data_IF_063013448929
#
_entry.id   IF_063013448929
#
_cell.length_a   1.000
_cell.length_b   1.000
_cell.length_c   1.000
_cell.angle_alpha   90.00
_cell.angle_beta   90.00
_cell.angle_gamma   90.00
#
_symmetry.space_group_name_H-M   'P 1'
#
loop_
_entity.id
_entity.type
_entity.pdbx_description
1 polymer ?
#
# COMPACT_ATOMS: atom_id res chain seq x y z
N UNK A 1 -27.22 2.76 1.06
CA UNK A 1 -26.16 2.48 2.44
C UNK A 1 -26.51 1.18 2.58
N UNK A 2 -26.41 0.16 2.51
CA UNK A 2 -26.62 -1.47 3.00
C UNK A 2 -26.02 -1.63 4.34
N UNK A 3 -27.32 -1.70 5.25
CA UNK A 3 -26.95 -2.07 6.84
C UNK A 3 -25.57 -3.01 7.10
N UNK A 4 -24.55 -2.18 8.07
CA UNK A 4 -23.41 -3.68 7.92
C UNK A 4 -24.00 -4.71 8.75
N UNK A 5 -24.48 -5.74 8.14
CA UNK A 5 -23.70 -6.86 8.30
C UNK A 5 -22.54 -7.71 8.71
N UNK A 6 -22.36 -8.05 9.79
CA UNK A 6 -20.99 -8.17 9.94
C UNK A 6 -20.33 -9.45 9.12
N UNK A 7 -19.05 -9.11 8.30
CA UNK A 7 -18.92 -10.28 7.94
C UNK A 7 -18.61 -11.52 8.38
N UNK A 8 -18.90 -12.67 7.79
CA UNK A 8 -18.69 -14.09 8.55
C UNK A 8 -17.12 -14.02 8.99
N UNK A 9 -16.84 -14.90 9.96
CA UNK A 9 -15.10 -14.96 10.80
C UNK A 9 -14.64 -15.73 9.75
N UNK A 10 -13.36 -15.58 9.41
CA UNK A 10 -12.36 -16.58 8.58
C UNK A 10 -12.17 -17.61 9.41
N UNK A 11 -12.44 -18.84 8.38
CA UNK A 11 -11.76 -20.37 8.53
C UNK A 11 -10.71 -20.85 8.62
N UNK A 12 -10.59 -21.63 9.03
CA UNK A 12 -8.85 -22.58 8.84
C UNK A 12 -8.99 -22.77 7.75
N UNK A 13 -9.30 -23.44 7.02
CA UNK A 13 -9.10 -22.97 5.05
C UNK A 13 -9.51 -21.91 4.69
N UNK A 14 -9.82 -20.93 4.97
CA UNK A 14 -9.91 -19.63 4.46
C UNK A 14 -7.70 -19.10 5.17
N UNK A 15 -8.20 -19.36 5.93
CA UNK A 15 -6.32 -18.76 6.70
C UNK A 15 -5.31 -19.52 5.85
N UNK A 16 -5.31 -20.49 5.64
CA UNK A 16 -4.68 -21.46 4.89
C UNK A 16 -4.55 -21.25 3.24
N UNK A 17 -5.70 -21.35 2.84
CA UNK A 17 -5.91 -20.63 1.45
C UNK A 17 -5.13 -18.98 1.07
N UNK A 18 -5.08 -18.01 2.50
CA UNK A 18 -4.59 -16.91 2.04
C UNK A 18 -2.89 -16.85 2.14
N UNK A 19 -2.61 -18.26 2.55
CA UNK A 19 -1.19 -18.12 3.01
C UNK A 19 -0.71 -18.90 1.99
N UNK A 20 -1.28 -19.89 0.95
CA UNK A 20 -0.75 -20.49 -0.50
C UNK A 20 -1.00 -19.32 -1.23
N UNK A 21 -1.83 -18.55 -1.46
CA UNK A 21 -2.11 -17.53 -2.48
C UNK A 21 -0.51 -16.46 -1.98
N UNK A 22 -0.84 -16.16 -0.75
CA UNK A 22 0.56 -15.18 -0.49
C UNK A 22 1.97 -15.79 -0.56
N UNK A 23 2.07 -16.78 -0.81
CA UNK A 23 3.76 -17.26 -0.87
C UNK A 23 4.07 -16.83 -2.02
N UNK A 24 3.13 -16.67 -3.36
CA UNK A 24 3.26 -16.35 -4.62
C UNK A 24 3.84 -14.43 -4.38
N UNK A 25 3.31 -14.15 -3.57
CA UNK A 25 3.93 -12.53 -3.70
C UNK A 25 4.26 -11.56 -2.49
N UNK A 26 5.04 -12.84 -2.07
CA UNK A 26 5.80 -12.24 -0.64
C UNK A 26 6.53 -11.34 -0.99
N UNK A 27 7.39 -12.05 -2.18
CA UNK A 27 8.95 -10.45 -2.56
C UNK A 27 8.19 -9.39 -2.80
N UNK A 28 6.74 -9.10 -3.18
CA UNK A 28 6.42 -7.78 -3.51
C UNK A 28 5.58 -7.66 -1.99
N UNK A 29 4.83 -8.15 -0.94
CA UNK A 29 4.19 -7.48 -0.57
C UNK A 29 4.78 -7.57 1.05
N UNK A 30 5.85 -7.90 1.13
CA UNK A 30 6.78 -7.54 2.68
C UNK A 30 8.16 -7.10 1.75
N UNK A 31 8.39 -6.53 0.88
CA UNK A 31 9.42 -5.61 0.46
C UNK A 31 9.61 -4.59 1.53
N UNK A 32 10.61 -3.60 1.97
CA UNK A 32 10.42 -2.92 3.08
C UNK A 32 10.36 -1.88 2.47
N UNK A 33 10.73 -1.45 1.13
CA UNK A 33 10.81 0.13 0.08
C UNK A 33 9.74 1.00 0.59
N UNK A 34 9.62 2.01 0.09
CA UNK A 34 8.20 2.83 0.09
C UNK A 34 8.18 4.15 -1.12
N UNK A 35 9.02 3.38 -2.06
CA UNK A 35 9.30 4.21 -3.08
C UNK A 35 7.80 4.31 -4.06
N UNK A 36 7.27 5.40 -5.17
CA UNK A 36 6.15 5.48 -5.32
C UNK A 36 5.55 4.04 -6.02
N UNK A 37 6.89 4.04 -6.75
CA UNK A 37 6.79 2.29 -7.72
C UNK A 37 6.67 1.47 -6.62
N UNK A 38 6.78 1.00 -6.01
CA UNK A 38 6.80 0.27 -4.84
C UNK A 38 5.72 -0.19 -4.63
N UNK A 39 4.91 0.89 -3.98
CA UNK A 39 3.80 1.05 -3.74
C UNK A 39 2.90 0.72 -4.20
N UNK A 40 2.53 0.85 -5.74
CA UNK A 40 2.12 0.84 -6.80
C UNK A 40 1.71 -0.88 -6.77
N UNK A 41 3.27 -1.24 -6.53
CA UNK A 41 3.33 -2.88 -7.57
C UNK A 41 2.56 -3.55 -6.19
N UNK A 42 2.93 -3.06 -4.75
CA UNK A 42 1.91 -3.59 -3.51
C UNK A 42 0.78 -3.45 -4.06
N UNK A 43 0.58 -2.48 -3.68
CA UNK A 43 -1.19 -1.99 -4.08
C UNK A 43 -1.61 -3.24 -5.10
N UNK A 44 -1.14 -3.29 -6.83
CA UNK A 44 -1.00 -4.56 -7.44
C UNK A 44 -1.69 -5.74 -7.07
N UNK A 45 -0.48 -5.81 -6.54
CA UNK A 45 -0.20 -7.53 -5.76
C UNK A 45 -1.15 -8.15 -4.86
N UNK A 46 -1.76 -6.86 -4.15
CA UNK A 46 -2.90 -7.07 -3.36
C UNK A 46 -4.19 -6.84 -3.70
N UNK A 47 -4.30 -6.34 -5.17
CA UNK A 47 -6.00 -6.56 -5.50
C UNK A 47 -5.76 -8.10 -6.51
N UNK A 48 -4.68 -8.05 -6.71
CA UNK A 48 -4.31 -9.84 -7.71
C UNK A 48 -4.37 -11.26 -6.54
N UNK A 49 -4.10 -11.03 -5.35
CA UNK A 49 -4.21 -11.80 -4.37
C UNK A 49 -5.39 -11.71 -4.27
N UNK A 50 -6.27 -10.70 -3.72
CA UNK A 50 -7.54 -10.64 -3.33
C UNK A 50 -8.74 -11.22 -4.68
N UNK A 51 -8.43 -11.34 -5.56
CA UNK A 51 -8.92 -11.87 -6.84
C UNK A 51 -8.85 -13.11 -6.80
N UNK A 52 -7.72 -13.51 -6.92
CA UNK A 52 -7.83 -15.39 -6.64
C UNK A 52 -7.93 -15.79 -4.97
N UNK A 53 -8.00 -14.69 -4.14
CA UNK A 53 -8.19 -15.51 -2.82
C UNK A 53 -10.52 -15.32 -2.94
N UNK A 54 -11.02 -14.60 -3.19
CA UNK A 54 -12.27 -14.69 -3.73
C UNK A 54 -12.90 -15.59 -4.71
N UNK A 55 -11.93 -16.08 -6.24
CA UNK A 55 -12.42 -17.14 -6.76
C UNK A 55 -12.72 -18.29 -5.93
N UNK A 56 -11.83 -18.72 -5.12
CA UNK A 56 -11.84 -20.26 -3.90
C UNK A 56 -12.55 -19.63 -2.96
N UNK A 57 -13.14 -18.61 -2.55
CA UNK A 57 -13.33 -18.52 -0.94
C UNK A 57 -14.59 -19.02 -0.64
N UNK A 58 -14.67 -19.89 0.20
CA UNK A 58 -16.45 -21.11 0.28
C UNK A 58 -17.15 -19.64 1.59
N UNK A 59 -16.88 -18.55 2.03
CA UNK A 59 -17.77 -17.57 2.93
C UNK A 59 -18.18 -16.80 1.81
N UNK A 60 -17.75 -16.36 0.70
CA UNK A 60 -18.44 -15.21 0.35
C UNK A 60 -16.62 -14.38 -0.54
N UNK A 61 -17.13 -13.74 -1.08
CA UNK A 61 -15.89 -12.28 -1.24
C UNK A 61 -15.21 -11.44 -0.22
N UNK A 62 -14.28 -11.13 0.18
CA UNK A 62 -13.76 -10.09 0.46
C UNK A 62 -13.06 -8.54 0.25
N UNK A 63 -12.94 -8.16 1.13
CA UNK A 63 -12.04 -7.03 0.01
C UNK A 63 -10.66 -6.88 1.04
N UNK A 64 -9.44 -6.18 -0.02
CA UNK A 64 -8.46 -6.53 0.42
C UNK A 64 -8.22 -5.55 1.88
N UNK A 65 -8.42 -4.83 1.97
CA UNK A 65 -8.69 -4.77 3.57
C UNK A 65 -8.62 -5.15 4.67
N UNK A 66 -9.66 -6.37 4.43
CA UNK A 66 -10.14 -7.43 5.17
C UNK A 66 -8.73 -8.53 5.12
N UNK A 67 -8.51 -8.99 3.96
CA UNK A 67 -7.27 -9.80 3.68
C UNK A 67 -6.09 -9.41 4.21
N UNK A 68 -5.73 -8.03 3.74
CA UNK A 68 -4.64 -7.24 4.41
C UNK A 68 -4.22 -7.40 6.07
N UNK A 69 -5.32 -7.05 6.73
CA UNK A 69 -5.71 -7.45 8.32
C UNK A 69 -5.46 -8.95 8.89
N UNK A 70 -5.80 -9.74 7.83
CA UNK A 70 -5.93 -11.05 8.15
C UNK A 70 -4.53 -11.49 8.21
N UNK A 71 -3.90 -11.26 7.01
CA UNK A 71 -2.36 -11.55 6.68
C UNK A 71 -1.30 -10.88 7.78
N UNK A 72 -1.77 -9.73 7.90
CA UNK A 72 -0.49 -9.10 9.32
C UNK A 72 -1.44 -9.66 10.83
N UNK A 73 -2.25 -10.09 11.34
CA UNK A 73 -2.40 -10.62 12.26
C UNK A 73 -1.80 -12.55 12.14
N UNK A 74 -1.59 -12.97 11.41
CA UNK A 74 -0.96 -14.22 11.35
C UNK A 74 0.35 -13.93 11.18
N UNK A 75 0.92 -13.15 10.53
CA UNK A 75 2.32 -12.84 10.65
C UNK A 75 2.45 -12.31 12.26
N UNK A 76 1.54 -12.02 12.71
CA UNK A 76 2.04 -11.65 14.24
C UNK A 76 1.58 -12.39 15.07
N UNK A 77 1.28 -13.64 14.08
CA UNK A 77 0.44 -15.10 15.24
C UNK A 77 2.07 -15.93 15.37
N UNK A 78 2.81 -15.97 14.13
CA UNK A 78 3.46 -16.89 13.77
C UNK A 78 4.76 -15.81 14.51
N UNK A 79 4.84 -15.10 14.96
CA UNK A 79 6.31 -14.69 15.50
C UNK A 79 6.06 -14.56 16.91
N UNK A 80 4.93 -14.18 17.36
CA UNK A 80 4.95 -14.76 18.68
C UNK A 80 4.78 -16.39 19.38
N UNK A 81 4.74 -17.28 18.58
CA UNK A 81 4.84 -18.46 18.44
C UNK A 81 6.18 -19.02 18.40
N UNK A 82 6.43 -18.18 17.56
CA UNK A 82 8.21 -18.56 17.43
C UNK A 82 9.04 -18.17 18.19
N UNK A 83 8.90 -16.85 18.81
CA UNK A 83 9.51 -16.29 20.21
C UNK A 83 8.72 -17.12 21.40
N UNK A 84 7.82 -17.65 21.72
CA UNK A 84 7.85 -18.46 23.06
C UNK A 84 8.58 -19.76 22.71
N UNK A 85 8.21 -20.58 21.42
CA UNK A 85 9.09 -21.66 21.20
C UNK A 85 10.76 -21.62 21.13
N UNK A 86 11.16 -20.41 20.91
CA UNK A 86 12.60 -19.89 21.27
C UNK A 86 12.61 -20.10 22.44
N UNK A 87 11.80 -19.10 23.79
CA UNK A 87 12.34 -19.21 25.02
C UNK A 87 11.75 -20.72 25.64
N UNK A 88 10.87 -21.14 25.43
CA UNK A 88 10.53 -22.64 26.29
C UNK A 88 11.32 -23.30 25.82
N UNK A 89 12.63 -23.52 24.67
CA UNK A 89 13.24 -24.28 24.39
C UNK A 89 14.39 -24.36 25.16
N UNK A 90 15.14 -22.55 25.66
CA UNK A 90 15.71 -21.85 26.50
C UNK A 90 15.41 -22.13 27.88
N UNK A 91 14.08 -22.79 28.38
CA UNK A 91 14.01 -22.78 29.61
C UNK A 91 13.83 -24.59 30.28
N UNK A 92 13.39 -25.12 29.40
CA UNK A 92 13.63 -26.36 29.07
C UNK A 92 14.51 -27.41 29.11
N UNK A 93 15.91 -26.85 29.23
CA UNK A 93 16.72 -27.68 28.53
C UNK A 93 16.87 -28.58 27.45
N UNK A 94 16.27 -27.91 26.09
CA UNK A 94 16.54 -28.67 25.28
C UNK A 94 15.20 -30.29 24.75
N UNK A 95 14.32 -30.64 25.38
CA UNK A 95 13.82 -32.08 25.90
C UNK A 95 12.19 -31.30 25.26
N UNK A 96 11.89 -29.91 25.30
CA UNK A 96 10.26 -29.90 24.43
C UNK A 96 9.92 -29.81 23.55
N UNK A 97 9.18 -30.70 22.92
CA UNK A 97 8.52 -30.15 21.72
C UNK A 97 7.28 -30.50 21.75
N UNK A 98 6.20 -29.02 21.37
CA UNK A 98 5.09 -28.26 21.27
C UNK A 98 3.94 -29.22 19.56
N UNK A 99 3.52 -30.15 20.31
CA UNK A 99 2.63 -30.25 18.55
C UNK A 99 2.27 -29.24 17.70
N UNK A 100 3.12 -29.01 16.45
CA UNK A 100 2.96 -28.54 15.88
C UNK A 100 1.99 -28.53 14.76
N UNK A 101 0.56 -27.88 14.88
CA UNK A 101 -0.41 -27.75 13.48
C UNK A 101 0.13 -27.37 12.25
N UNK A 102 0.32 -28.06 11.15
CA UNK A 102 0.54 -27.97 10.02
C UNK A 102 0.55 -26.42 9.33
N UNK A 103 -0.56 -25.60 9.94
CA UNK A 103 -0.79 -24.52 9.58
C UNK A 103 0.40 -23.46 10.19
N UNK A 104 1.02 -23.82 11.51
CA UNK A 104 1.79 -22.70 12.06
C UNK A 104 3.38 -23.16 10.98
N UNK A 105 3.38 -24.57 10.85
CA UNK A 105 4.85 -24.83 10.12
C UNK A 105 4.76 -24.26 8.69
N UNK A 106 3.61 -23.67 8.05
CA UNK A 106 2.95 -22.86 6.56
C UNK A 106 3.79 -21.59 6.39
N UNK A 107 3.18 -20.93 7.86
CA UNK A 107 3.44 -19.68 8.21
C UNK A 107 4.68 -19.00 8.37
N UNK A 108 5.06 -19.89 9.41
CA UNK A 108 6.55 -20.22 10.17
C UNK A 108 7.81 -20.56 8.63
N UNK A 109 7.39 -21.29 8.00
CA UNK A 109 8.24 -21.21 6.72
C UNK A 109 7.61 -19.63 5.98
N UNK A 110 6.56 -18.74 5.55
CA UNK A 110 6.49 -17.66 5.23
C UNK A 110 7.64 -16.62 5.48
N UNK A 111 7.69 -16.73 7.18
CA UNK A 111 7.84 -15.72 7.72
C UNK A 111 9.75 -16.00 7.96
N UNK A 112 10.25 -17.03 7.96
CA UNK A 112 11.45 -17.78 8.03
C UNK A 112 12.12 -16.78 7.20
N UNK A 113 12.23 -16.84 6.11
CA UNK A 113 13.31 -15.35 4.91
C UNK A 113 13.73 -14.31 5.61
N UNK A 114 12.79 -13.88 6.37
CA UNK A 114 12.57 -12.33 6.92
C UNK A 114 13.08 -12.25 8.01
N UNK A 115 13.30 -12.95 8.73
CA UNK A 115 13.50 -12.98 10.57
C UNK A 115 14.78 -13.57 10.08
N UNK A 116 15.88 -14.62 9.42
CA UNK A 116 17.26 -14.61 9.96
C UNK A 116 18.00 -14.00 10.76
N UNK A 117 18.15 -13.57 12.23
CA UNK A 117 18.91 -12.78 12.86
C UNK A 117 20.22 -12.83 12.31
N UNK A 118 20.83 -11.73 12.11
CA UNK A 118 22.20 -10.88 11.43
C UNK A 118 22.90 -12.15 12.93
N UNK A 119 23.76 -12.87 12.42
CA UNK A 119 24.52 -13.00 13.22
C UNK A 119 25.52 -12.70 14.24
N UNK A 120 25.57 -12.20 15.33
CA UNK A 120 26.13 -11.45 15.97
C UNK A 120 27.72 -11.82 16.66
N UNK A 121 28.76 -11.84 16.47
CA UNK A 121 30.11 -12.23 17.10
C UNK A 121 30.25 -12.09 18.61
N UNK A 122 29.40 -11.07 19.16
CA UNK A 122 29.25 -10.60 20.20
C UNK A 122 27.93 -10.54 21.11
N UNK A 123 27.14 -11.93 20.62
CA UNK A 123 26.25 -12.31 21.74
C UNK A 123 25.89 -13.33 20.67
N UNK A 124 26.13 -14.80 21.27
CA UNK A 124 26.57 -16.06 20.91
C UNK A 124 24.84 -16.80 21.71
N UNK A 125 24.23 -16.43 20.59
CA UNK A 125 22.79 -16.86 20.97
C UNK A 125 22.41 -18.68 20.86
N UNK A 126 23.95 -18.99 20.50
CA UNK A 126 24.26 -20.91 20.55
C UNK A 126 23.41 -21.02 21.70
N UNK A 127 22.80 -22.39 21.74
CA UNK A 127 21.77 -23.25 22.47
C UNK A 127 22.81 -24.39 23.45
N UNK A 128 23.37 -23.42 24.33
CA UNK A 128 24.45 -24.17 25.34
C UNK A 128 23.96 -25.60 25.23
N UNK A 129 24.76 -26.80 25.59
CA UNK A 129 24.35 -28.19 25.71
C UNK A 129 25.06 -28.82 23.96
N UNK A 130 25.76 -29.24 23.62
CA UNK A 130 26.51 -30.41 23.39
C UNK A 130 26.87 -31.56 24.22
N UNK A 131 24.94 -32.26 24.39
CA UNK A 131 25.37 -33.73 25.16
C UNK A 131 26.59 -34.68 24.38
N UNK A 132 27.86 -34.30 25.04
CA UNK A 132 28.56 -35.09 24.43
C UNK A 132 28.61 -36.55 25.13
N UNK A 133 27.83 -37.59 24.11
CA UNK A 133 28.06 -38.91 24.58
C UNK A 133 29.34 -39.38 24.02
N UNK A 134 29.92 -39.20 25.10
CA UNK A 134 31.68 -40.38 25.08
C UNK A 134 30.87 -41.88 24.73
N UNK A 135 30.60 -42.23 23.43
CA UNK A 135 31.04 -43.93 22.71
C UNK A 135 32.39 -43.70 22.44
N UNK A 136 33.23 -44.63 22.53
CA UNK A 136 34.71 -44.49 22.69
C UNK A 136 35.42 -44.73 21.15
N UNK A 137 35.88 -44.54 20.70
CA UNK A 137 36.88 -45.03 19.44
C UNK A 137 36.69 -45.96 18.56
N UNK A 138 36.73 -45.71 17.41
CA UNK A 138 37.73 -46.78 16.37
C UNK A 138 37.50 -46.41 15.25
N UNK A 139 38.62 -45.51 14.54
CA UNK A 139 38.97 -46.09 12.95
C UNK A 139 38.25 -46.37 11.72
N UNK A 140 38.59 -45.07 10.87
CA UNK A 140 38.70 -45.37 9.34
C UNK A 140 37.89 -44.67 8.64
N UNK A 141 38.44 -44.01 7.33
CA UNK A 141 38.39 -43.62 6.28
C UNK A 141 36.96 -43.16 5.53
N UNK A 142 37.48 -42.44 4.54
CA UNK A 142 37.88 -42.51 3.67
C UNK A 142 37.40 -40.51 2.31
N UNK A 143 38.44 -39.65 2.43
CA UNK A 143 38.32 -39.25 0.72
C UNK A 143 37.16 -38.61 0.21
N UNK A 144 37.21 -37.71 -1.02
CA UNK A 144 36.65 -36.97 -1.76
C UNK A 144 35.57 -35.78 -2.03
N UNK A 145 35.71 -34.79 -2.65
CA UNK A 145 35.96 -33.68 -2.90
C UNK A 145 35.21 -33.15 -3.86
N UNK A 146 35.60 -31.88 -4.48
CA UNK A 146 35.49 -31.31 -5.86
C UNK A 146 33.94 -30.43 -5.71
N UNK A 147 34.56 -29.02 -5.39
CA UNK A 147 34.35 -27.93 -6.67
C UNK A 147 33.01 -27.54 -7.46
N UNK A 148 32.43 -26.18 -7.58
CA UNK A 148 32.53 -25.52 -8.64
C UNK A 148 31.63 -25.18 -9.34
N UNK A 149 31.00 -23.78 -9.74
CA UNK A 149 30.55 -23.57 -11.05
C UNK A 149 29.35 -22.77 -10.97
N UNK A 150 28.82 -21.55 -10.49
CA UNK A 150 29.16 -20.32 -11.62
C UNK A 150 28.53 -19.91 -13.10
N UNK A 151 27.80 -18.95 -13.43
CA UNK A 151 27.08 -17.83 -14.13
C UNK A 151 26.09 -17.41 -14.89
N UNK A 152 25.67 -16.02 -15.19
CA UNK A 152 25.02 -15.54 -16.26
C UNK A 152 23.67 -15.62 -16.46
N UNK A 153 22.86 -14.34 -16.13
CA UNK A 153 23.56 -13.21 -17.21
C UNK A 153 22.00 -13.02 -18.15
N UNK A 154 21.97 -11.82 -18.36
CA UNK A 154 20.84 -10.87 -19.60
C UNK A 154 19.23 -11.51 -19.57
N UNK A 155 19.04 -10.26 -19.43
CA UNK A 155 18.36 -9.08 -20.43
C UNK A 155 17.19 -9.32 -21.74
N UNK A 156 15.89 -8.80 -21.75
CA UNK A 156 15.70 -7.60 -22.96
C UNK A 156 14.16 -7.48 -22.42
N UNK A 157 13.73 -6.53 -22.70
CA UNK A 157 12.23 -5.69 -23.46
C UNK A 157 11.29 -6.13 -23.55
N UNK A 158 10.18 -5.20 -24.18
CA UNK A 158 9.60 -4.04 -23.93
C UNK A 158 8.28 -4.09 -24.24
N UNK A 159 7.18 -3.19 -24.27
CA UNK A 159 6.31 -2.86 -24.47
C UNK A 159 4.84 -2.49 -24.16
N UNK A 160 4.42 -1.07 -24.64
CA UNK A 160 3.21 -0.17 -24.12
C UNK A 160 2.15 -0.32 -25.08
N UNK A 161 0.81 -0.22 -24.49
CA UNK A 161 -0.10 0.61 -24.77
C UNK A 161 -1.51 1.37 -24.07
N UNK A 162 -1.88 2.25 -24.74
CA UNK A 162 -2.53 2.96 -24.08
C UNK A 162 -4.33 2.57 -23.99
N UNK A 163 -4.59 3.38 -22.92
CA UNK A 163 -6.63 3.02 -22.89
C UNK A 163 -7.10 3.83 -21.72
N UNK A 164 -7.43 5.04 -21.65
CA UNK A 164 -8.47 6.02 -20.57
C UNK A 164 -9.87 5.28 -20.49
N UNK A 165 -10.17 6.08 -19.53
CA UNK A 165 -11.89 6.61 -19.45
C UNK A 165 -12.39 6.22 -18.42
N UNK A 166 -12.64 7.78 -17.00
CA UNK A 166 -13.11 8.54 -16.99
C UNK A 166 -14.50 7.85 -16.30
N UNK A 167 -15.32 8.28 -14.97
CA UNK A 167 -16.06 9.60 -14.32
C UNK A 167 -16.58 9.52 -13.35
N UNK A 168 -16.27 10.30 -12.59
CA UNK A 168 -16.82 11.35 -11.34
C UNK A 168 -17.87 10.95 -10.14
N UNK A 169 -18.52 12.27 -9.82
CA UNK A 169 -18.10 12.51 -8.13
C UNK A 169 -19.09 12.84 -7.68
N UNK A 170 -19.62 13.28 -6.35
CA UNK A 170 -19.98 14.00 -4.91
C UNK A 170 -20.90 13.22 -4.23
N UNK A 171 -20.29 13.83 -2.57
CA UNK A 171 -21.45 14.88 -2.17
C UNK A 171 -22.38 14.66 -1.63
N UNK A 172 -22.72 14.56 -0.55
CA UNK A 172 -23.10 15.24 0.96
C UNK A 172 -23.91 14.77 1.87
N UNK A 173 -23.85 16.10 2.76
CA UNK A 173 -23.73 15.69 4.47
C UNK A 173 -25.12 16.31 5.58
N UNK A 174 -25.75 16.74 5.66
CA UNK A 174 -26.62 17.34 6.30
C UNK A 174 -26.56 16.94 8.07
N UNK A 175 -27.09 18.64 8.60
CA UNK A 175 -27.25 19.18 10.08
C UNK A 175 -28.21 18.71 10.64
N UNK A 176 -28.68 18.94 11.71
CA UNK A 176 -29.89 19.63 12.44
C UNK A 176 -29.21 18.65 14.12
N UNK A 177 -29.56 19.57 15.02
CA UNK A 177 -29.75 20.33 16.17
C UNK A 177 -30.67 20.16 17.38
N UNK A 178 -30.52 20.77 18.15
CA UNK A 178 -30.63 20.73 19.39
C UNK A 178 -32.16 21.72 19.95
N UNK A 179 -32.92 21.54 20.93
CA UNK A 179 -32.91 22.43 21.85
C UNK A 179 -33.27 21.91 23.44
N UNK A 180 -33.00 22.74 24.56
CA UNK A 180 -33.30 22.60 25.83
C UNK A 180 -33.90 23.19 26.49
N UNK A 181 -34.58 22.97 27.75
CA UNK A 181 -35.38 23.15 28.94
C UNK A 181 -36.80 23.41 29.49
N UNK A 182 -36.52 23.03 30.85
CA UNK A 182 -37.27 23.52 31.81
C UNK A 182 -37.62 22.32 32.77
N UNK A 183 -37.02 22.32 34.36
CA UNK A 183 -37.59 22.82 35.35
C UNK A 183 -38.97 22.80 35.57
N UNK A 184 -38.95 22.18 37.55
CA UNK A 184 -37.68 22.01 38.57
C UNK A 184 -39.70 21.66 39.56
N UNK A 185 -38.99 20.58 40.56
CA UNK A 185 -38.96 20.72 41.82
C UNK A 185 -40.02 18.97 42.59
N UNK A 186 -39.63 18.02 43.45
CA UNK A 186 -38.80 18.45 44.54
C UNK A 186 -39.46 17.49 45.27
N UNK A 187 -38.19 16.80 46.87
CA UNK A 187 -37.88 16.06 47.48
C UNK A 187 -36.91 15.11 47.55
N UNK A 188 -35.57 15.09 48.67
CA UNK A 188 -34.85 14.76 49.37
C UNK A 188 -35.11 13.92 49.89
N UNK A 189 -33.71 13.11 49.77
CA UNK A 189 -32.59 12.86 51.23
C UNK A 189 -30.72 12.99 50.11
N UNK A 190 -30.33 13.05 51.00
CA UNK A 190 -28.53 13.55 51.32
C UNK A 190 -27.51 12.06 51.18
N UNK A 191 -26.38 11.98 50.83
CA UNK A 191 -25.73 13.36 50.58
C UNK A 191 -24.32 13.77 50.06
N UNK A 192 -23.96 14.90 49.89
CA UNK A 192 -22.75 15.30 48.95
C UNK A 192 -21.15 14.89 49.15
N UNK A 193 -20.67 14.57 48.30
CA UNK A 193 -19.12 14.24 47.97
C UNK A 193 -19.00 15.82 46.81
N UNK A 194 -18.13 16.82 47.49
CA UNK A 194 -17.88 17.69 46.79
C UNK A 194 -16.38 17.52 46.46
N UNK A 195 -16.21 16.56 44.96
CA UNK A 195 -15.56 16.52 44.41
C UNK A 195 -14.64 17.82 43.65
N UNK A 196 -14.51 19.05 44.42
CA UNK A 196 -13.21 19.83 43.30
C UNK A 196 -11.82 19.00 43.36
N UNK A 197 -12.25 18.74 42.19
CA UNK A 197 -10.75 18.39 41.46
C UNK A 197 -9.95 19.60 40.96
N UNK A 198 -9.13 19.87 41.93
CA UNK A 198 -8.00 20.84 41.71
C UNK A 198 -7.06 20.31 40.74
N UNK A 199 -7.15 20.52 39.35
CA UNK A 199 -5.96 19.99 38.89
C UNK A 199 -4.87 20.66 38.85
N UNK A 200 -3.83 19.83 38.96
CA UNK A 200 -2.37 20.20 39.23
C UNK A 200 -1.54 21.24 37.85
N UNK A 201 -1.26 22.21 38.74
CA UNK A 201 -0.38 22.93 37.50
C UNK A 201 0.00 22.09 36.51
N UNK A 202 0.68 20.95 36.61
CA UNK A 202 1.53 19.69 35.62
C UNK A 202 0.44 19.13 34.62
N UNK A 203 -0.68 18.72 35.90
CA UNK A 203 -1.96 18.19 34.22
C UNK A 203 -2.36 19.69 33.51
N UNK A 204 -2.68 20.37 33.56
CA UNK A 204 -3.37 21.81 33.30
C UNK A 204 -2.31 22.22 32.27
N UNK A 205 -0.77 21.97 32.40
CA UNK A 205 -0.05 22.44 31.18
C UNK A 205 0.10 21.28 30.17
N UNK A 206 0.45 20.11 31.13
CA UNK A 206 -0.20 18.60 29.99
C UNK A 206 -1.26 18.87 28.61
N UNK A 207 -2.79 19.20 29.53
CA UNK A 207 -3.36 19.00 28.72
C UNK A 207 -3.28 20.73 27.62
N UNK A 208 -2.87 21.37 27.87
CA UNK A 208 -2.71 22.48 26.94
C UNK A 208 -1.70 22.60 26.47
N UNK A 209 -0.78 21.62 26.27
CA UNK A 209 -0.19 21.76 25.10
C UNK A 209 -0.32 20.38 24.07
N UNK A 210 -1.30 19.43 25.07
CA UNK A 210 -2.18 18.02 24.17
C UNK A 210 -3.32 19.02 22.78
N UNK A 211 -3.66 20.11 23.48
CA UNK A 211 -4.53 21.25 23.23
C UNK A 211 -3.77 21.81 22.26
N UNK A 212 -2.72 22.68 22.29
CA UNK A 212 -1.70 23.50 21.27
C UNK A 212 -1.29 22.71 20.38
N UNK A 213 -1.20 21.32 20.19
CA UNK A 213 -0.49 20.16 19.32
C UNK A 213 -1.70 19.81 18.50
N UNK A 214 -2.96 19.17 18.57
CA UNK A 214 -3.70 19.36 18.09
C UNK A 214 -4.11 20.31 16.90
N UNK A 215 -3.93 22.09 17.45
CA UNK A 215 -4.24 22.76 16.72
C UNK A 215 -3.69 22.65 15.66
N UNK A 216 -2.11 23.13 16.25
CA UNK A 216 -0.88 22.88 15.30
C UNK A 216 -1.05 21.73 13.98
N UNK A 217 -1.31 20.33 14.06
CA UNK A 217 -1.48 19.40 13.43
C UNK A 217 -2.78 20.03 12.56
N UNK A 218 -3.85 20.45 12.76
CA UNK A 218 -5.26 20.87 12.02
C UNK A 218 -4.48 21.78 11.11
N UNK A 219 -3.86 22.82 11.24
CA UNK A 219 -3.50 24.32 10.82
C UNK A 219 -2.26 23.49 9.75
N UNK A 220 -1.06 22.54 9.96
CA UNK A 220 -0.64 21.69 8.91
C UNK A 220 -0.99 21.09 7.96
N UNK A 221 -2.48 20.35 8.06
CA UNK A 221 -3.10 19.77 7.67
C UNK A 221 -3.84 20.42 6.19
N UNK A 222 -4.41 21.53 6.67
CA UNK A 222 -5.09 22.92 5.90
C UNK A 222 -3.65 23.15 5.11
N UNK A 223 -2.43 23.60 5.56
CA UNK A 223 -1.59 24.26 4.89
C UNK A 223 -1.07 23.41 3.49
N UNK A 224 -1.19 21.93 4.25
CA UNK A 224 -0.45 20.98 2.77
C UNK A 224 -1.67 20.58 1.98
N UNK A 225 -3.47 20.90 2.50
CA UNK A 225 -4.07 20.49 1.63
C UNK A 225 -4.44 21.84 0.46
N UNK A 226 -4.13 22.54 1.07
CA UNK A 226 -4.25 24.45 0.27
C UNK A 226 -2.65 24.20 -0.68
N UNK A 227 -1.66 23.71 -0.26
CA UNK A 227 -0.84 24.21 -1.16
C UNK A 227 -0.75 22.74 -2.59
N UNK A 228 -1.45 21.59 -1.95
CA UNK A 228 -1.86 20.53 -3.02
C UNK A 228 -2.80 21.18 -4.01
N UNK A 229 -3.90 21.89 -3.01
CA UNK A 229 -4.85 22.77 -4.36
C UNK A 229 -4.33 23.77 -5.25
N UNK A 230 -3.17 24.53 -4.65
CA UNK A 230 -2.30 25.45 -5.72
C UNK A 230 -2.02 24.79 -6.79
N UNK A 231 -0.91 23.89 -6.31
CA UNK A 231 -0.09 22.70 -7.55
C UNK A 231 -1.37 22.63 -8.32
N UNK A 232 -2.10 21.98 -7.79
CA UNK A 232 -3.29 21.21 -8.73
C UNK A 232 -4.11 22.09 -9.80
N UNK A 233 -4.58 23.89 -9.37
CA UNK A 233 -4.43 24.88 -9.79
C UNK A 233 -3.15 25.30 -10.93
N UNK A 234 -2.14 25.52 -10.86
CA UNK A 234 -0.57 25.73 -11.82
C UNK A 234 -0.99 24.68 -13.06
N UNK A 235 -1.05 23.70 -12.63
CA UNK A 235 -1.26 22.34 -13.31
C UNK A 235 -2.01 22.65 -14.78
N UNK A 236 -3.42 22.90 -13.96
CA UNK A 236 -4.25 23.48 -15.16
C UNK A 236 -4.32 24.45 -15.86
N UNK A 237 -3.79 25.41 -14.99
CA UNK A 237 -3.43 26.89 -15.87
C UNK A 237 -2.15 26.32 -17.20
N UNK A 238 -1.23 25.65 -16.94
CA UNK A 238 -0.41 24.81 -17.63
C UNK A 238 -0.65 24.42 -18.87
N UNK A 239 -1.53 23.42 -18.73
CA UNK A 239 -2.21 22.57 -19.61
C UNK A 239 -3.40 23.68 -20.45
N UNK A 240 -4.26 24.44 -19.76
CA UNK A 240 -4.62 25.30 -20.58
C UNK A 240 -4.00 26.15 -21.65
N UNK A 241 -2.78 26.81 -21.23
CA UNK A 241 -1.55 27.35 -21.66
C UNK A 241 -1.02 26.53 -23.38
N UNK A 242 -0.80 24.95 -22.62
CA UNK A 242 -0.38 24.07 -24.02
C UNK A 242 -1.24 24.14 -25.06
N UNK A 243 -2.67 24.07 -24.63
CA UNK A 243 -3.51 23.96 -25.76
C UNK A 243 -3.52 25.22 -26.64
N UNK A 244 -4.35 26.60 -25.55
CA UNK A 244 -4.07 27.61 -26.41
C UNK A 244 -2.54 28.03 -27.37
N UNK A 245 -1.67 27.31 -27.06
CA UNK A 245 -0.34 27.23 -27.89
C UNK A 245 -0.78 26.22 -29.10
N UNK A 246 -1.16 25.11 -28.88
CA UNK A 246 -1.90 24.36 -29.78
C UNK A 246 -2.57 24.77 -30.88
N UNK A 247 -3.64 25.62 -30.60
CA UNK A 247 -4.75 26.33 -31.25
C UNK A 247 -4.24 27.12 -32.34
N UNK A 248 -3.34 28.32 -31.84
CA UNK A 248 -2.24 29.22 -32.08
C UNK A 248 -1.88 28.57 -33.75
N UNK A 249 -0.66 27.61 -33.21
CA UNK A 249 0.02 26.75 -33.74
C UNK A 249 -0.93 26.39 -35.48
N UNK A 250 -2.40 25.71 -34.96
CA UNK A 250 -2.99 25.09 -36.36
C UNK A 250 -3.82 26.10 -36.98
N UNK A 251 -3.76 27.43 -36.12
CA UNK A 251 -4.35 28.65 -36.89
C UNK A 251 -3.29 29.13 -38.18
N UNK A 252 -1.88 29.49 -37.62
CA UNK A 252 -1.30 29.38 -38.31
C UNK A 252 -0.88 28.72 -39.77
N UNK A 253 -1.07 27.52 -39.24
CA UNK A 253 -1.46 26.44 -40.53
C UNK A 253 -2.37 26.39 -41.55
N UNK A 254 -3.54 26.79 -41.23
CA UNK A 254 -4.22 26.78 -41.90
C UNK A 254 -4.61 28.42 -42.62
N UNK A 255 -3.92 29.19 -42.10
CA UNK A 255 -3.95 30.73 -42.64
C UNK A 255 -2.61 30.51 -44.05
N UNK A 256 -1.41 29.80 -43.75
CA UNK A 256 -0.78 29.41 -44.46
C UNK A 256 -1.14 28.58 -45.78
N UNK A 257 -1.77 27.39 -45.33
CA UNK A 257 -2.54 26.75 -46.51
C UNK A 257 -3.37 27.53 -47.30
N UNK A 258 -3.88 28.57 -46.47
CA UNK A 258 -5.40 29.52 -47.24
C UNK A 258 -4.37 30.02 -48.71
N UNK A 259 -3.09 30.51 -47.95
CA UNK A 259 -2.52 31.42 -48.80
C UNK A 259 -1.85 30.41 -50.05
N UNK A 260 -1.50 29.41 -49.82
CA UNK A 260 -0.82 28.41 -50.64
C UNK A 260 -1.86 28.30 -51.89
N UNK A 261 -3.28 27.61 -51.26
CA UNK A 261 -4.34 27.68 -52.24
C UNK A 261 -4.43 29.07 -53.55
N UNK A 262 -4.32 30.25 -52.83
CA UNK A 262 -4.52 31.08 -53.03
C UNK A 262 -3.19 31.65 -54.40
N UNK A 263 -2.22 31.51 -54.26
CA UNK A 263 -1.12 31.76 -54.94
C UNK A 263 -1.46 30.44 -55.79
N UNK A 264 -1.67 28.76 -55.81
CA UNK A 264 -1.85 28.24 -57.01
C UNK A 264 -2.97 28.66 -57.55
N UNK A 265 -4.15 29.39 -56.90
CA UNK A 265 -5.14 29.41 -57.98
C UNK A 265 -4.85 30.64 -59.01
N UNK A 266 -3.85 31.53 -58.65
CA UNK A 266 -3.64 32.79 -59.45
C UNK A 266 -2.73 32.21 -60.66
N UNK A 267 -1.81 31.20 -60.33
CA UNK A 267 -0.63 30.78 -61.46
C UNK A 267 -1.81 30.21 -61.94
N UNK A 268 -2.67 29.43 -61.33
CA UNK A 268 -3.61 28.53 -62.66
C UNK A 268 -4.51 29.82 -63.64
N UNK A 269 -5.08 30.45 -63.25
CA UNK A 269 -5.66 31.58 -63.69
C UNK A 269 -4.62 32.35 -64.82
N UNK A 270 -2.82 32.42 -64.30
CA UNK A 270 -2.36 33.20 -65.71
C UNK A 270 -2.11 32.21 -66.49
N UNK A 271 -1.76 30.97 -66.34
CA UNK A 271 -1.51 29.80 -67.35
C UNK A 271 -3.00 29.65 -68.38
N UNK A 272 -4.01 29.56 -67.87
CA UNK A 272 -5.20 29.76 -69.26
C UNK A 272 -5.43 31.05 -69.84
N UNK A 273 -5.05 32.43 -68.96
CA UNK A 273 -5.11 33.53 -69.51
C UNK A 273 -3.75 33.05 -71.06
N UNK A 274 -2.62 32.95 -70.42
CA UNK A 274 -1.56 32.56 -71.67
C UNK A 274 -2.19 31.43 -72.62
N UNK A 275 -2.58 30.54 -72.06
CA UNK A 275 -3.19 29.57 -73.10
C UNK A 275 -4.35 30.28 -74.17
N UNK A 276 -4.78 30.92 -73.52
CA UNK A 276 -5.83 31.57 -74.56
C UNK A 276 -5.55 32.84 -75.25
N UNK A 277 -4.61 33.64 -74.88
CA UNK A 277 -3.48 34.41 -76.36
C UNK A 277 -2.64 33.17 -76.81
N UNK A 278 -2.40 32.40 -76.92
CA UNK A 278 -1.55 31.37 -77.60
C UNK A 278 -2.74 30.90 -79.01
N UNK A 279 -3.90 30.96 -78.53
CA UNK A 279 -4.45 29.91 -78.84
C UNK A 279 -5.90 30.70 -79.74
N UNK A 280 -5.35 31.99 -79.92
CA UNK A 280 -7.17 33.19 -80.23
C UNK A 280 -7.82 32.55 -80.38
N UNK A 281 -8.82 32.44 -79.01
CA UNK A 281 -9.97 32.28 -78.92
C UNK A 281 -10.16 33.64 -78.05
#
# INVERSE_FOLDING_TARGET
MESGKRSKNFTEREKMLLIEIAKEFVSIIDNKKTDMSTVEKKKRAWLALTKQYNAFSDTGPRTEKQLHALYDNLKKRARKSMADDKSEMCKSGGTFCFSKTAFDENVKALLTPHLKSMDNEFDPSEPYYVLNVQTSTDTQGSIEDTQSGSIADSFIEIEANEGVETVDSSINCPKTKIPASTFLKDVETTPKLRNNICLTETTKKTINNISASIIKRKIQKQINEDAISKKKLDILEIQRQQELIKLEKNKVILDLDIELKRVLLENAKIDLECKKKMYNL
#
